data_IF_944219151944
#
_entry.id   IF_944219151944
#
_cell.length_a   1.000
_cell.length_b   1.000
_cell.length_c   1.000
_cell.angle_alpha   90.00
_cell.angle_beta   90.00
_cell.angle_gamma   90.00
#
_symmetry.space_group_name_H-M   'P 1'
#
loop_
_entity.id
_entity.type
_entity.pdbx_description
1 polymer ?
#
# COMPACT_ATOMS: atom_id res chain seq x y z
N UNK A 1 -34.10 -0.18 -39.89
CA UNK A 1 -33.96 0.28 -41.05
C UNK A 1 -32.34 0.71 -41.22
N UNK A 2 -31.43 -0.16 -41.62
CA UNK A 2 -31.69 -1.32 -43.00
C UNK A 2 -30.33 -1.73 -42.94
N UNK A 3 -29.78 -3.19 -42.86
CA UNK A 3 -30.14 -4.54 -43.13
C UNK A 3 -30.11 -5.65 -42.89
N UNK A 4 -30.60 -6.74 -42.38
CA UNK A 4 -29.79 -8.48 -42.75
C UNK A 4 -29.39 -8.66 -43.80
N UNK A 5 -28.33 -9.52 -43.97
CA UNK A 5 -28.37 -9.94 -45.21
C UNK A 5 -27.20 -11.34 -45.03
N UNK A 6 -27.95 -12.87 -44.52
CA UNK A 6 -27.20 -14.15 -44.84
C UNK A 6 -27.82 -14.81 -46.31
N UNK A 7 -26.55 -15.12 -46.77
CA UNK A 7 -27.06 -16.50 -47.95
C UNK A 7 -25.34 -17.17 -47.85
N UNK A 8 -25.08 -18.89 -47.61
CA UNK A 8 -25.75 -19.87 -48.10
C UNK A 8 -25.19 -18.98 -49.41
N UNK A 9 -23.90 -20.43 -50.23
CA UNK A 9 -24.32 -22.17 -50.08
C UNK A 9 -22.79 -22.11 -50.62
N UNK A 10 -22.27 -23.62 -50.05
CA UNK A 10 -21.22 -24.18 -51.17
C UNK A 10 -20.77 -25.66 -50.19
N UNK A 11 -21.42 -26.60 -50.33
CA UNK A 11 -20.99 -28.02 -50.13
C UNK A 11 -20.36 -28.49 -51.24
N UNK A 12 -18.83 -28.70 -51.15
CA UNK A 12 -18.82 -30.37 -51.82
C UNK A 12 -17.68 -30.87 -50.94
N UNK A 13 -17.81 -32.56 -50.74
CA UNK A 13 -17.32 -33.75 -50.30
C UNK A 13 -16.32 -34.16 -51.58
N UNK A 14 -14.74 -33.85 -50.92
CA UNK A 14 -13.78 -35.11 -51.24
C UNK A 14 -13.41 -35.93 -50.27
N UNK A 15 -13.32 -36.88 -49.77
CA UNK A 15 -13.25 -38.02 -49.02
C UNK A 15 -11.50 -38.80 -49.86
N UNK A 16 -11.25 -39.02 -48.87
CA UNK A 16 -10.30 -40.60 -49.01
C UNK A 16 -8.98 -40.35 -48.19
N UNK A 17 -9.04 -41.78 -47.67
CA UNK A 17 -8.37 -42.47 -46.56
C UNK A 17 -6.63 -42.38 -46.80
N UNK A 18 -6.09 -41.80 -45.16
CA UNK A 18 -4.78 -42.79 -45.14
C UNK A 18 -4.15 -43.01 -43.64
N UNK A 19 -4.43 -43.90 -43.37
CA UNK A 19 -4.40 -44.45 -41.65
C UNK A 19 -2.70 -44.59 -42.26
N UNK A 20 -1.85 -43.75 -41.01
CA UNK A 20 -0.39 -43.87 -41.40
C UNK A 20 -0.02 -43.31 -39.16
N UNK A 21 -0.23 -44.73 -38.80
CA UNK A 21 0.30 -44.62 -37.28
C UNK A 21 2.37 -44.52 -37.25
N UNK A 22 2.60 -43.14 -37.32
CA UNK A 22 3.97 -43.20 -37.18
C UNK A 22 4.25 -43.03 -35.90
N UNK A 23 5.14 -44.41 -35.06
CA UNK A 23 5.55 -44.01 -34.12
C UNK A 23 7.09 -43.04 -33.84
N UNK A 24 6.63 -42.08 -33.48
CA UNK A 24 8.35 -41.26 -32.76
C UNK A 24 8.52 -41.79 -31.84
N UNK A 25 9.48 -42.00 -32.11
CA UNK A 25 10.30 -42.22 -30.72
C UNK A 25 11.14 -40.61 -30.62
N UNK A 26 10.49 -40.73 -28.98
CA UNK A 26 10.63 -39.41 -28.25
C UNK A 26 12.13 -39.21 -28.04
N UNK A 27 12.81 -38.16 -28.95
CA UNK A 27 13.90 -37.79 -27.71
C UNK A 27 13.42 -36.43 -27.22
N UNK A 28 13.23 -36.85 -25.50
CA UNK A 28 13.12 -35.95 -25.14
C UNK A 28 14.13 -35.15 -24.98
N UNK A 29 14.38 -34.03 -25.50
CA UNK A 29 15.18 -32.89 -25.19
C UNK A 29 14.42 -32.02 -24.30
N UNK A 30 14.76 -32.44 -23.10
CA UNK A 30 14.15 -31.63 -21.70
C UNK A 30 14.63 -30.19 -21.71
N UNK A 31 14.31 -28.72 -22.29
CA UNK A 31 14.41 -27.59 -21.95
C UNK A 31 14.56 -27.57 -20.08
N UNK A 32 15.59 -27.54 -19.94
CA UNK A 32 15.87 -27.04 -18.39
C UNK A 32 15.35 -25.81 -18.14
N UNK A 33 14.65 -24.72 -17.77
CA UNK A 33 14.00 -23.78 -17.78
C UNK A 33 14.80 -23.71 -16.27
N UNK A 34 16.52 -22.33 -16.49
CA UNK A 34 17.00 -22.37 -14.72
C UNK A 34 15.62 -21.46 -14.17
N UNK A 35 15.23 -22.78 -12.64
CA UNK A 35 14.60 -22.12 -12.64
C UNK A 35 14.99 -20.84 -11.22
N UNK A 36 14.76 -19.90 -12.24
CA UNK A 36 14.84 -18.28 -11.28
C UNK A 36 14.00 -18.15 -9.66
N UNK A 37 14.19 -18.96 -9.15
CA UNK A 37 13.71 -18.62 -7.75
C UNK A 37 13.59 -17.27 -7.45
N UNK A 38 13.08 -16.45 -8.14
CA UNK A 38 12.44 -14.99 -7.29
C UNK A 38 11.94 -15.05 -5.77
N UNK A 39 12.84 -15.33 -4.71
CA UNK A 39 12.19 -15.38 -3.24
C UNK A 39 11.70 -13.89 -2.91
N UNK A 40 10.46 -13.67 -3.35
CA UNK A 40 9.74 -12.88 -3.20
C UNK A 40 10.36 -12.07 -1.70
N UNK A 41 11.20 -11.24 -1.96
CA UNK A 41 11.77 -10.51 -0.61
C UNK A 41 10.82 -9.95 -0.13
N UNK A 42 10.28 -10.25 1.30
CA UNK A 42 8.77 -9.62 2.03
C UNK A 42 9.63 -8.29 2.38
N UNK A 43 8.46 -7.05 1.72
CA UNK A 43 8.75 -5.49 2.45
C UNK A 43 9.68 -5.53 4.01
N UNK A 44 10.17 -4.49 4.02
CA UNK A 44 11.41 -4.05 5.17
C UNK A 44 10.81 -3.09 5.64
N UNK A 45 10.63 -3.09 7.28
CA UNK A 45 10.29 -1.63 7.63
C UNK A 45 12.25 -1.31 7.59
N UNK A 46 12.66 -0.10 7.41
CA UNK A 46 14.19 0.19 7.42
C UNK A 46 14.72 -0.08 8.51
N UNK A 47 16.26 -0.24 8.49
CA UNK A 47 17.08 0.16 10.01
C UNK A 47 17.04 1.20 10.24
N UNK A 48 16.64 1.20 11.64
CA UNK A 48 16.32 2.79 12.40
C UNK A 48 14.98 3.36 12.79
N UNK A 49 13.71 3.05 11.93
CA UNK A 49 12.56 3.25 12.37
C UNK A 49 12.26 2.29 13.75
N UNK A 50 11.71 3.97 14.74
CA UNK A 50 11.41 2.81 15.66
C UNK A 50 10.53 1.55 15.70
N UNK A 51 10.64 0.77 16.87
CA UNK A 51 9.29 -0.36 16.69
C UNK A 51 8.51 -0.37 18.28
N UNK A 52 7.42 -0.12 18.26
CA UNK A 52 6.75 -0.76 19.42
C UNK A 52 7.26 -1.60 20.22
N UNK A 53 6.99 -1.44 21.60
CA UNK A 53 7.57 -2.32 22.52
C UNK A 53 6.54 -3.65 22.30
N UNK A 54 7.42 -4.88 22.84
CA UNK A 54 6.18 -6.02 22.29
C UNK A 54 5.30 -6.24 23.01
N UNK A 55 5.15 -5.93 24.54
CA UNK A 55 3.83 -5.58 24.86
C UNK A 55 2.91 -5.05 24.31
N UNK A 56 3.29 -3.93 23.70
CA UNK A 56 2.36 -2.61 22.60
C UNK A 56 1.43 -3.55 21.64
N UNK A 57 2.44 -4.22 20.66
CA UNK A 57 2.17 -5.12 19.59
C UNK A 57 1.55 -6.40 20.03
N UNK A 58 1.79 -6.85 21.11
CA UNK A 58 1.03 -8.10 21.52
C UNK A 58 -0.20 -7.64 22.04
N UNK A 59 -0.52 -6.49 22.72
CA UNK A 59 -2.23 -5.57 23.17
C UNK A 59 -2.26 -5.62 21.56
N UNK A 60 -1.96 -4.94 20.85
CA UNK A 60 -2.35 -4.75 19.78
C UNK A 60 -2.81 -5.64 18.58
N UNK A 61 -2.49 -6.95 18.84
CA UNK A 61 -2.62 -8.21 17.99
C UNK A 61 -3.69 -8.82 18.45
N UNK A 62 -3.76 -8.83 19.97
CA UNK A 62 -4.68 -9.40 20.92
C UNK A 62 -6.00 -8.50 20.81
N UNK A 63 -6.37 -7.64 20.77
CA UNK A 63 -7.17 -6.55 20.90
C UNK A 63 -7.97 -6.70 19.15
N UNK A 64 -7.41 -6.61 17.91
CA UNK A 64 -7.46 -7.31 16.60
C UNK A 64 -7.59 -8.81 16.66
N UNK A 65 -7.42 -9.37 17.16
CA UNK A 65 -7.83 -10.98 17.61
C UNK A 65 -9.58 -10.85 18.22
N UNK A 66 -9.69 -10.37 18.72
CA UNK A 66 -10.95 -9.48 19.37
C UNK A 66 -11.82 -9.49 18.64
N UNK A 67 -11.45 -8.77 18.05
CA UNK A 67 -12.80 -7.20 16.79
C UNK A 67 -12.94 -7.56 15.51
N UNK A 68 -12.17 -8.72 15.16
CA UNK A 68 -12.13 -9.51 14.17
C UNK A 68 -12.64 -11.08 13.97
N UNK A 69 -12.70 -11.43 15.20
CA UNK A 69 -12.93 -12.88 15.36
C UNK A 69 -12.28 -13.59 14.88
N UNK A 70 -10.82 -13.39 14.97
CA UNK A 70 -9.72 -14.12 14.45
C UNK A 70 -8.55 -15.07 15.48
N UNK A 71 -8.23 -15.77 15.05
CA UNK A 71 -6.71 -15.98 16.38
C UNK A 71 -5.40 -15.63 16.04
N UNK A 72 -5.37 -14.66 17.01
CA UNK A 72 -4.33 -14.25 17.14
C UNK A 72 -2.96 -14.38 16.36
N UNK A 73 -2.63 -15.78 16.25
CA UNK A 73 -1.50 -16.42 15.28
C UNK A 73 -1.77 -16.13 14.24
N UNK A 74 -3.05 -16.21 14.06
CA UNK A 74 -2.72 -15.50 11.87
C UNK A 74 -2.89 -14.38 11.91
N UNK A 75 -2.63 -13.67 13.16
CA UNK A 75 -2.86 -12.18 12.91
C UNK A 75 -1.48 -11.79 12.54
N UNK A 76 -0.81 -10.56 11.99
CA UNK A 76 0.87 -10.24 11.87
C UNK A 76 0.77 -8.50 11.71
N UNK A 77 1.72 -7.94 11.95
CA UNK A 77 1.78 -6.43 11.99
C UNK A 77 2.74 -6.33 10.59
N UNK A 78 1.83 -5.54 9.77
CA UNK A 78 2.79 -5.26 8.40
C UNK A 78 3.83 -3.64 8.79
N UNK A 79 2.56 -2.86 8.80
CA UNK A 79 3.47 -1.48 8.89
C UNK A 79 3.38 -1.22 10.64
N UNK A 80 4.24 -0.20 11.00
CA UNK A 80 4.53 0.87 12.18
C UNK A 80 4.57 1.80 11.89
N UNK A 81 3.92 2.90 12.66
CA UNK A 81 4.67 4.09 13.12
C UNK A 81 4.44 4.63 14.21
N UNK A 82 5.52 5.45 14.93
CA UNK A 82 5.77 6.33 16.21
C UNK A 82 4.55 7.68 16.03
N UNK A 83 3.80 7.63 16.63
CA UNK A 83 3.04 9.24 16.32
C UNK A 83 2.33 9.52 17.64
N UNK A 84 1.97 11.25 17.87
CA UNK A 84 1.65 12.18 18.53
C UNK A 84 0.25 11.85 18.41
N UNK A 85 -0.69 11.42 18.88
CA UNK A 85 -2.19 11.96 18.65
C UNK A 85 -2.68 13.04 19.38
N UNK A 86 -3.57 13.52 18.46
CA UNK A 86 -4.42 15.00 19.02
C UNK A 86 -4.81 15.42 20.45
N UNK A 87 -5.80 14.26 21.30
CA UNK A 87 -6.52 14.00 21.79
C UNK A 87 -5.95 12.44 22.47
N UNK A 88 -6.90 12.24 23.69
CA UNK A 88 -6.66 11.04 24.21
C UNK A 88 -7.93 9.73 23.08
N UNK A 89 -8.61 10.83 22.28
CA UNK A 89 -9.07 9.47 21.49
C UNK A 89 -8.39 8.88 20.53
N UNK A 90 -7.03 9.24 20.42
CA UNK A 90 -5.99 9.01 19.33
C UNK A 90 -6.26 9.68 18.02
N UNK A 91 -6.90 10.79 18.21
CA UNK A 91 -7.37 11.97 16.68
C UNK A 91 -8.69 11.09 16.66
N UNK A 92 -8.98 10.08 16.44
CA UNK A 92 -10.19 9.33 16.43
C UNK A 92 -11.48 8.58 17.74
N UNK A 93 -11.57 10.10 18.03
CA UNK A 93 -13.02 10.16 18.36
C UNK A 93 -14.20 10.00 17.54
N UNK A 94 -15.32 9.63 18.18
CA UNK A 94 -16.19 9.83 18.04
C UNK A 94 -17.13 10.57 17.92
N UNK A 95 -18.00 11.19 17.19
CA UNK A 95 -19.01 12.11 17.03
C UNK A 95 -19.35 12.34 18.94
N UNK A 96 -19.69 13.44 19.64
CA UNK A 96 -19.51 13.59 20.95
C UNK A 96 -18.94 12.66 22.01
N UNK A 97 -17.85 12.24 21.79
CA UNK A 97 -16.91 11.63 22.55
C UNK A 97 -16.38 12.53 23.44
N UNK A 98 -16.20 12.12 24.56
CA UNK A 98 -15.11 12.78 25.96
C UNK A 98 -13.85 12.85 25.33
N UNK A 99 -13.67 12.78 24.65
CA UNK A 99 -11.82 12.91 24.85
C UNK A 99 -10.94 14.27 25.43
N UNK A 100 -10.04 13.32 26.11
CA UNK A 100 -8.83 14.10 27.03
C UNK A 100 -8.05 15.14 26.33
N UNK A 101 -8.27 16.20 26.26
CA UNK A 101 -7.71 17.26 25.66
C UNK A 101 -6.19 17.32 25.69
N UNK A 102 -5.44 16.37 25.63
CA UNK A 102 -4.35 16.31 25.43
C UNK A 102 -3.19 15.87 24.83
N UNK A 103 -1.93 16.25 24.30
CA UNK A 103 -1.31 15.38 23.50
C UNK A 103 -1.03 13.64 24.02
N UNK A 104 -1.00 12.96 23.12
CA UNK A 104 -0.84 11.56 23.27
C UNK A 104 0.03 10.78 22.65
N UNK A 105 1.43 10.28 23.29
CA UNK A 105 2.24 9.92 22.32
C UNK A 105 1.96 8.25 22.05
N UNK A 106 2.31 7.52 20.94
CA UNK A 106 1.59 6.58 20.95
C UNK A 106 1.87 6.05 19.22
N UNK A 107 1.34 4.98 19.04
CA UNK A 107 1.99 4.38 17.87
C UNK A 107 0.82 3.52 16.64
N UNK A 108 0.50 3.98 15.08
CA UNK A 108 -0.10 3.12 14.15
C UNK A 108 0.66 2.09 14.16
N UNK A 109 -0.13 1.23 13.62
CA UNK A 109 0.23 -0.13 13.24
C UNK A 109 -0.65 -0.92 12.26
N UNK A 110 -0.56 -1.49 11.20
CA UNK A 110 -1.48 -1.79 10.51
C UNK A 110 -0.94 -3.35 10.79
N UNK A 111 -2.34 -4.05 10.90
CA UNK A 111 -2.38 -5.67 10.80
C UNK A 111 -2.78 -5.97 9.47
N UNK A 112 -2.73 -7.16 8.93
CA UNK A 112 -2.85 -8.39 8.30
C UNK A 112 -3.43 -9.07 8.62
N UNK A 113 -4.00 -10.11 8.01
CA UNK A 113 -4.79 -11.71 7.49
C UNK A 113 -5.28 -11.81 6.08
N UNK A 114 -4.65 -12.82 5.30
CA UNK A 114 -5.42 -13.23 4.25
C UNK A 114 -5.60 -12.31 2.99
N UNK A 115 -4.84 -10.92 2.98
CA UNK A 115 -4.78 -10.15 2.00
C UNK A 115 -6.10 -9.09 2.36
N UNK A 116 -6.38 -8.95 3.36
CA UNK A 116 -7.10 -8.06 4.41
C UNK A 116 -6.28 -7.06 5.14
N UNK A 117 -6.28 -5.95 5.16
CA UNK A 117 -5.64 -5.28 6.62
C UNK A 117 -6.45 -4.20 7.02
N UNK A 118 -5.96 -4.22 8.37
CA UNK A 118 -6.58 -2.78 9.50
C UNK A 118 -5.96 -2.20 9.81
N UNK A 119 -6.24 -0.63 10.12
CA UNK A 119 -4.81 -0.09 11.02
C UNK A 119 -5.82 0.29 12.57
N UNK A 120 -4.71 0.22 12.95
CA UNK A 120 -5.11 0.12 14.68
C UNK A 120 -4.11 1.60 15.48
N UNK A 121 -4.89 2.21 16.03
CA UNK A 121 -3.84 3.08 17.15
C UNK A 121 -4.15 2.69 18.34
N UNK A 122 -2.83 3.09 19.06
CA UNK A 122 -2.67 2.96 20.59
C UNK A 122 -1.82 4.37 21.47
N UNK A 123 -2.17 4.14 22.14
CA UNK A 123 -1.30 5.27 23.34
C UNK A 123 0.45 4.29 23.33
N UNK A 124 1.64 4.99 24.01
CA UNK A 124 2.75 4.61 24.03
C UNK A 124 3.10 3.16 24.62
N UNK A 125 1.92 3.02 25.28
CA UNK A 125 2.38 1.49 26.12
C UNK A 125 0.95 0.33 26.03
N UNK A 126 0.03 0.60 25.48
CA UNK A 126 -0.93 -0.52 24.58
C UNK A 126 -1.80 -0.35 25.30
N UNK A 127 -2.29 0.92 26.93
CA UNK A 127 -3.92 0.59 26.98
C UNK A 127 -4.95 1.20 26.33
N UNK A 128 -4.83 2.13 25.40
CA UNK A 128 -5.96 2.41 24.77
C UNK A 128 -5.35 2.02 22.98
N UNK A 129 -6.30 0.77 22.91
CA UNK A 129 -6.04 0.18 21.41
C UNK A 129 -7.51 0.53 20.76
N UNK A 130 -7.60 1.34 19.66
CA UNK A 130 -8.63 1.31 18.71
C UNK A 130 -8.24 0.97 17.13
N UNK A 131 -9.56 0.09 16.70
CA UNK A 131 -9.43 0.31 15.25
C UNK A 131 -9.27 1.78 14.45
N UNK A 132 -8.78 2.05 13.69
CA UNK A 132 -9.12 3.12 12.58
C UNK A 132 -10.07 2.83 12.07
N UNK A 133 -11.43 3.92 11.87
CA UNK A 133 -12.33 4.04 10.69
C UNK A 133 -11.71 5.25 9.33
N UNK A 134 -10.65 5.34 9.81
CA UNK A 134 -10.52 6.35 8.20
C UNK A 134 -10.01 5.83 7.09
N UNK A 135 -10.38 5.88 6.12
CA UNK A 135 -10.10 5.66 4.52
C UNK A 135 -8.93 5.47 4.10
N UNK A 136 -8.01 6.60 4.62
CA UNK A 136 -6.51 6.91 4.17
C UNK A 136 -5.25 6.24 5.41
N UNK A 137 -6.12 6.77 6.16
CA UNK A 137 -4.80 5.92 7.61
C UNK A 137 -3.35 6.64 7.44
N UNK A 138 -3.01 8.27 6.61
CA UNK A 138 -2.00 8.86 6.47
C UNK A 138 -1.83 8.94 8.21
N UNK A 139 -0.34 8.15 8.17
CA UNK A 139 0.13 8.70 10.06
C UNK A 139 -0.04 10.46 9.65
N UNK A 140 -0.38 11.10 10.71
CA UNK A 140 -0.47 12.22 11.36
C UNK A 140 0.92 13.56 10.90
N UNK A 141 2.08 12.75 11.22
CA UNK A 141 3.16 13.05 11.29
C UNK A 141 3.75 13.34 9.91
N UNK A 142 3.47 12.78 8.99
CA UNK A 142 3.47 12.37 7.33
C UNK A 142 2.28 13.11 6.83
N UNK A 143 1.48 13.39 7.07
CA UNK A 143 0.95 14.60 6.53
C UNK A 143 1.11 15.58 6.43
N UNK A 144 1.33 15.96 7.59
CA UNK A 144 1.89 17.30 7.57
C UNK A 144 3.58 17.95 6.86
N UNK A 145 4.00 16.58 6.66
CA UNK A 145 5.71 16.39 6.07
C UNK A 145 5.07 16.86 5.13
N UNK A 146 4.36 16.05 3.83
CA UNK A 146 3.49 16.24 3.02
C UNK A 146 3.03 17.11 2.47
N UNK A 147 2.58 18.10 3.26
CA UNK A 147 1.90 18.95 3.29
C UNK A 147 2.69 20.49 3.57
N UNK A 148 3.11 20.18 4.42
CA UNK A 148 5.01 20.98 3.86
C UNK A 148 5.46 21.41 2.47
N UNK A 149 6.01 19.94 2.07
CA UNK A 149 6.83 19.97 1.07
C UNK A 149 5.73 20.51 -0.26
N UNK A 150 4.77 20.40 -0.59
CA UNK A 150 3.55 20.71 -0.94
C UNK A 150 3.33 22.22 -1.11
N UNK A 151 3.80 22.77 0.12
CA UNK A 151 3.16 24.13 0.28
C UNK A 151 4.92 24.89 -0.06
N UNK A 152 5.61 24.59 -0.24
CA UNK A 152 7.25 24.47 -0.44
C UNK A 152 7.15 24.60 -2.26
N UNK A 153 7.15 23.34 -2.83
CA UNK A 153 7.31 23.41 -4.33
C UNK A 153 5.98 23.50 -5.27
N UNK A 154 4.59 24.31 -4.79
CA UNK A 154 3.50 24.90 -5.20
C UNK A 154 3.61 26.19 -5.27
N UNK A 155 4.70 26.83 -4.28
CA UNK A 155 4.14 28.35 -3.90
C UNK A 155 2.87 28.91 -3.12
N UNK A 156 1.79 27.72 -2.74
CA UNK A 156 0.69 27.83 -2.38
C UNK A 156 0.43 28.11 -0.27
N UNK A 157 -0.30 28.77 0.21
CA UNK A 157 -0.56 28.68 1.61
C UNK A 157 -0.97 27.38 1.96
N UNK A 158 -0.27 26.63 3.65
CA UNK A 158 -0.63 25.29 4.08
C UNK A 158 -2.12 24.88 3.82
N UNK A 159 -3.36 26.19 4.32
CA UNK A 159 -4.59 26.15 4.23
C UNK A 159 -5.67 26.25 2.56
N UNK A 160 -4.37 26.38 1.62
CA UNK A 160 -4.79 26.27 0.31
C UNK A 160 -4.66 24.88 -0.42
N UNK A 161 -4.46 23.95 0.78
CA UNK A 161 -3.49 22.20 0.08
C UNK A 161 -4.13 21.06 1.46
N UNK A 162 -4.61 20.50 0.42
CA UNK A 162 -5.97 19.26 0.99
C UNK A 162 -5.19 18.16 0.24
N UNK A 163 -5.02 17.10 1.46
CA UNK A 163 -4.50 15.50 0.96
C UNK A 163 -5.72 15.15 0.66
N UNK A 164 -6.50 14.57 -0.50
CA UNK A 164 -7.43 13.95 -1.21
C UNK A 164 -7.19 13.03 -1.03
N UNK A 165 -6.08 11.97 -0.94
CA UNK A 165 -5.90 10.83 -0.81
C UNK A 165 -4.64 10.07 -0.85
N UNK A 166 -4.60 9.41 0.08
CA UNK A 166 -3.05 8.44 0.66
C UNK A 166 -3.51 6.96 0.36
N UNK A 167 -2.40 6.30 0.05
CA UNK A 167 -2.40 4.88 -0.52
C UNK A 167 -1.05 4.51 0.41
N UNK A 168 -1.04 2.78 1.06
CA UNK A 168 0.05 2.45 1.68
C UNK A 168 0.55 1.33 0.20
N UNK A 169 1.47 2.11 0.15
CA UNK A 169 2.40 1.13 -1.18
C UNK A 169 3.85 0.08 -0.53
N UNK A 170 4.29 -0.15 -1.88
CA UNK A 170 5.58 -0.67 -1.85
C UNK A 170 6.33 -0.36 -2.75
N UNK A 171 7.61 0.25 -2.67
CA UNK A 171 8.56 0.92 -3.43
C UNK A 171 9.84 -0.19 -3.74
N UNK A 172 10.27 0.25 -4.95
CA UNK A 172 11.87 -0.28 -4.81
C UNK A 172 12.88 0.94 -4.73
N UNK A 173 14.17 0.26 -4.65
CA UNK A 173 14.94 1.70 -4.08
C UNK A 173 15.22 3.03 -4.21
N UNK A 174 14.03 3.69 -5.07
CA UNK A 174 14.15 5.18 -5.70
C UNK A 174 12.69 5.26 -5.17
N UNK A 175 11.81 4.78 -4.05
CA UNK A 175 10.53 5.25 -4.09
C UNK A 175 9.23 4.94 -5.20
N UNK A 176 9.69 4.02 -5.84
CA UNK A 176 9.50 4.08 -7.38
C UNK A 176 9.59 5.38 -8.29
N UNK A 177 10.32 6.57 -8.18
CA UNK A 177 10.42 7.54 -9.01
C UNK A 177 11.79 7.40 -9.64
N UNK A 178 12.21 6.80 -10.71
CA UNK A 178 13.70 6.44 -11.75
C UNK A 178 13.87 8.12 -11.68
N UNK A 179 15.05 8.17 -11.65
CA UNK A 179 16.16 9.12 -12.35
C UNK A 179 16.33 8.86 -13.80
N UNK A 180 16.42 9.91 -14.22
CA UNK A 180 17.30 9.49 -16.22
C UNK A 180 18.75 8.79 -16.12
N UNK A 181 18.96 7.80 -16.55
CA UNK A 181 20.25 7.08 -16.02
C UNK A 181 20.53 6.49 -14.87
N UNK A 182 19.50 6.32 -13.83
CA UNK A 182 20.22 5.85 -12.54
C UNK A 182 19.43 4.62 -12.16
N UNK A 183 19.59 3.24 -12.02
CA UNK A 183 18.99 2.29 -12.38
C UNK A 183 18.76 2.14 -10.50
N UNK A 184 17.36 1.53 -10.48
CA UNK A 184 16.94 1.33 -9.21
C UNK A 184 17.63 0.21 -8.56
N UNK A 185 17.59 0.05 -6.77
CA UNK A 185 17.75 -1.26 -6.68
C UNK A 185 16.36 -2.03 -6.57
N UNK A 186 16.54 -3.36 -6.35
CA UNK A 186 15.24 -4.11 -6.72
C UNK A 186 15.12 -4.29 -5.22
N UNK A 187 15.23 -3.08 -3.88
CA UNK A 187 14.88 -3.48 -2.70
C UNK A 187 13.43 -3.68 -2.62
N UNK A 188 12.34 -3.47 -1.25
CA UNK A 188 11.37 -3.49 -1.41
C UNK A 188 10.95 -2.89 -0.05
N UNK A 189 11.05 -1.51 0.00
CA UNK A 189 10.30 -0.64 0.84
C UNK A 189 9.15 0.10 1.37
N UNK A 190 8.56 0.01 2.40
CA UNK A 190 6.92 0.18 2.49
C UNK A 190 6.75 1.94 2.52
N UNK A 191 6.07 2.47 2.22
CA UNK A 191 5.85 3.80 2.14
C UNK A 191 4.66 3.59 1.75
N UNK A 192 3.85 5.78 1.43
CA UNK A 192 2.82 6.29 0.99
C UNK A 192 2.62 6.55 -0.58
N UNK A 193 1.94 6.48 -1.01
CA UNK A 193 1.53 7.38 -2.68
C UNK A 193 0.15 8.35 -1.81
N UNK A 194 0.65 9.74 -2.07
CA UNK A 194 -0.53 11.13 -1.33
C UNK A 194 -0.46 12.04 -2.28
N UNK A 195 -1.84 12.27 -2.49
CA UNK A 195 -2.27 13.26 -3.54
C UNK A 195 -2.74 13.89 -2.73
N UNK A 196 -1.81 15.71 -3.11
CA UNK A 196 -2.26 16.47 -2.89
C UNK A 196 -3.25 17.26 -3.71
N UNK A 197 -4.36 17.59 -3.42
CA UNK A 197 -4.51 19.25 -4.37
C UNK A 197 -4.47 20.59 -4.08
N UNK A 198 -3.95 21.29 -4.92
CA UNK A 198 -3.72 22.51 -4.58
C UNK A 198 -4.13 23.74 -5.56
N UNK A 199 -5.25 24.67 -5.45
CA UNK A 199 -6.32 25.63 -6.27
C UNK A 199 -6.35 24.84 -7.58
N UNK A 200 -6.22 24.14 -8.55
CA UNK A 200 -6.35 23.34 -9.81
C UNK A 200 -5.29 22.80 -9.79
N UNK A 201 -4.34 22.48 -9.28
CA UNK A 201 -3.16 21.07 -9.37
C UNK A 201 -3.19 20.14 -8.58
N UNK A 202 -2.71 18.67 -8.91
CA UNK A 202 -2.52 18.25 -8.40
C UNK A 202 -1.41 17.29 -8.28
N UNK A 203 -0.34 17.46 -6.58
CA UNK A 203 0.63 16.91 -6.87
C UNK A 203 0.58 15.48 -6.25
N UNK A 204 1.90 14.66 -6.73
CA UNK A 204 1.50 13.46 -5.95
C UNK A 204 2.97 12.89 -5.28
N UNK A 205 3.02 13.13 -4.11
CA UNK A 205 4.00 12.72 -3.30
C UNK A 205 4.32 10.46 -3.37
N UNK A 206 5.70 10.29 -3.00
CA UNK A 206 6.11 9.03 -3.23
C UNK A 206 6.48 9.38 -1.50
N UNK A 207 6.74 8.50 -0.59
CA UNK A 207 7.05 8.82 0.96
C UNK A 207 7.63 7.75 0.92
N UNK A 208 8.61 7.30 1.83
CA UNK A 208 8.78 5.89 2.73
C UNK A 208 7.71 6.05 3.98
N UNK A 209 7.84 5.05 4.67
CA UNK A 209 6.99 4.87 5.89
C UNK A 209 6.69 6.19 7.20
N UNK A 210 7.81 7.12 7.14
CA UNK A 210 7.96 8.02 8.39
C UNK A 210 8.34 9.19 8.13
N UNK A 211 8.68 9.86 6.51
CA UNK A 211 8.35 10.72 6.06
C UNK A 211 10.08 11.24 6.32
N UNK A 212 11.31 10.51 6.06
CA UNK A 212 12.25 10.53 6.07
C UNK A 212 12.28 11.05 4.76
N UNK A 213 11.71 10.40 3.62
CA UNK A 213 11.65 10.87 2.26
C UNK A 213 10.55 11.12 1.48
N UNK A 214 10.03 11.91 1.62
CA UNK A 214 9.15 12.83 0.83
C UNK A 214 9.46 12.99 -0.81
N UNK A 215 9.07 12.55 -1.99
CA UNK A 215 9.54 12.82 -3.17
C UNK A 215 8.15 13.34 -3.89
N UNK A 216 7.76 14.58 -5.04
CA UNK A 216 7.44 14.85 -5.89
C UNK A 216 7.39 13.94 -6.75
N UNK A 217 6.31 13.10 -7.17
CA UNK A 217 6.22 12.46 -8.73
C UNK A 217 5.40 12.90 -9.68
N UNK A 218 6.71 13.86 -10.35
CA UNK A 218 6.13 15.08 -11.78
C UNK A 218 5.18 14.29 -12.83
N UNK A 219 5.41 12.65 -12.77
CA UNK A 219 4.43 12.34 -13.98
C UNK A 219 3.39 12.06 -13.79
N UNK A 220 3.24 11.72 -12.29
CA UNK A 220 1.66 11.22 -11.36
C UNK A 220 1.03 12.55 -11.37
N UNK A 221 1.70 13.79 -11.23
CA UNK A 221 0.84 15.33 -11.10
C UNK A 221 0.38 16.07 -12.19
N UNK A 222 -0.47 17.01 -12.32
CA UNK A 222 -0.98 17.71 -12.78
C UNK A 222 -1.29 18.88 -12.43
N UNK A 223 -1.43 19.93 -13.53
CA UNK A 223 -2.16 21.21 -13.26
C UNK A 223 -3.60 21.06 -14.00
#
# INVERSE_FOLDING_TARGET
MTQLLRFTTGLKRLSVLSAGAALALGLVTGCVVPGGGQGTANPRIPTGVPLPPGPVSDRVLATAAQDLGLPQAELSILRVNEETWTDGCLGIGLPNEGCLQALVEGWQLEIVHNNQSWFYRTDAIGENVRQSYLDDNLPPSLSDGVLAMAATDSGLSREQLEIIKAEPRTWDGCLGIEEPGQGCPQARYFGWRVTVIGERQLLVYHTDMIGYQIRLNPQDSAQ
#
